data_IF_666933054022
#
_entry.id   IF_666933054022
#
_cell.length_a   1.000
_cell.length_b   1.000
_cell.length_c   1.000
_cell.angle_alpha   90.00
_cell.angle_beta   90.00
_cell.angle_gamma   90.00
#
_symmetry.space_group_name_H-M   'P 1'
#
loop_
_entity.id
_entity.type
_entity.pdbx_description
1 polymer ?
#
# COMPACT_ATOMS: atom_id res chain seq x y z
N UNK A 1 -12.96 -30.30 60.21
CA UNK A 1 -12.97 -29.59 59.61
C UNK A 1 -12.06 -29.30 58.52
N UNK A 2 -12.42 -29.71 56.90
CA UNK A 2 -11.64 -29.57 56.02
C UNK A 2 -11.09 -28.27 55.15
N UNK A 3 -9.99 -27.68 55.57
CA UNK A 3 -9.52 -26.48 54.75
C UNK A 3 -9.66 -26.80 53.38
N UNK A 4 -10.42 -26.64 52.35
CA UNK A 4 -10.29 -26.54 50.90
C UNK A 4 -9.62 -25.32 50.45
N UNK A 5 -8.39 -25.42 50.27
CA UNK A 5 -7.53 -24.41 49.56
C UNK A 5 -7.93 -24.53 48.23
N UNK A 6 -8.59 -23.33 47.58
CA UNK A 6 -8.94 -22.91 46.53
C UNK A 6 -7.17 -22.22 45.80
N UNK A 7 -6.75 -23.11 45.34
CA UNK A 7 -5.58 -22.75 44.21
C UNK A 7 -6.27 -22.41 43.05
N UNK A 8 -5.93 -20.61 42.94
CA UNK A 8 -6.15 -19.68 41.94
C UNK A 8 -5.15 -20.43 40.88
N UNK A 9 -5.24 -20.85 39.94
CA UNK A 9 -4.99 -21.09 38.64
C UNK A 9 -4.71 -19.78 38.15
N UNK A 10 -3.93 -19.01 37.99
CA UNK A 10 -3.90 -17.77 37.48
C UNK A 10 -3.01 -17.97 36.19
N UNK A 11 -4.22 -18.31 35.09
CA UNK A 11 -3.18 -18.58 33.65
C UNK A 11 -2.32 -17.48 33.36
N UNK A 12 -1.78 -17.66 33.43
CA UNK A 12 -0.25 -17.06 32.57
C UNK A 12 -0.20 -17.73 31.15
N UNK A 13 -0.87 -16.35 30.43
CA UNK A 13 -1.63 -16.34 29.23
C UNK A 13 -0.11 -15.97 28.37
N UNK A 14 0.65 -16.51 27.97
CA UNK A 14 2.09 -15.45 27.43
C UNK A 14 1.49 -14.44 26.52
N UNK A 15 1.74 -13.48 26.75
CA UNK A 15 1.58 -12.44 25.24
C UNK A 15 2.77 -12.78 24.41
N UNK A 16 3.01 -14.26 24.03
CA UNK A 16 3.62 -13.99 22.62
C UNK A 16 2.26 -14.32 21.80
N UNK A 17 1.98 -13.49 20.55
CA UNK A 17 2.26 -12.06 20.17
C UNK A 17 1.34 -12.27 18.89
N UNK A 18 1.31 -10.36 18.96
CA UNK A 18 0.48 -9.75 18.32
C UNK A 18 0.56 -10.46 16.89
N UNK A 19 1.59 -11.42 16.21
CA UNK A 19 1.75 -11.99 15.02
C UNK A 19 0.94 -13.18 14.34
N UNK A 20 -0.27 -13.63 15.41
CA UNK A 20 -1.28 -14.21 15.00
C UNK A 20 -2.36 -13.62 13.75
N UNK A 21 -2.45 -12.05 14.24
CA UNK A 21 -3.33 -11.61 13.88
C UNK A 21 -2.73 -10.76 12.43
N UNK A 22 -1.48 -10.63 12.35
CA UNK A 22 -0.96 -10.18 10.99
C UNK A 22 -0.61 -11.08 9.94
N UNK A 23 -0.70 -10.59 8.75
CA UNK A 23 -0.22 -11.54 7.75
C UNK A 23 1.42 -11.19 7.92
N UNK A 24 2.51 -12.53 7.40
CA UNK A 24 3.78 -11.92 7.41
C UNK A 24 4.02 -11.19 6.07
N UNK A 25 5.17 -10.16 6.66
CA UNK A 25 5.79 -9.13 5.59
C UNK A 25 6.18 -10.14 4.96
N UNK A 26 6.35 -9.41 3.13
CA UNK A 26 6.96 -9.97 2.15
C UNK A 26 7.31 -8.66 1.44
N UNK A 27 8.81 -8.91 1.44
CA UNK A 27 10.17 -8.14 0.76
C UNK A 27 9.32 -7.81 -0.70
N UNK A 28 8.87 -8.44 -1.43
CA UNK A 28 8.69 -8.22 -3.12
C UNK A 28 7.46 -7.19 -2.77
N UNK A 29 6.55 -7.29 -1.79
CA UNK A 29 5.61 -6.60 -1.78
C UNK A 29 6.21 -5.07 -1.39
N UNK A 30 6.14 -4.73 -0.36
CA UNK A 30 7.25 -3.40 -0.26
C UNK A 30 8.01 -3.21 -1.10
N UNK A 31 9.12 -3.49 -2.00
CA UNK A 31 9.87 -3.37 -3.06
C UNK A 31 9.25 -3.21 -3.96
N UNK A 32 7.64 -3.41 -4.63
CA UNK A 32 6.84 -2.83 -5.77
C UNK A 32 6.29 -1.75 -5.57
N UNK A 33 5.69 -1.86 -3.79
CA UNK A 33 5.26 -0.49 -3.63
C UNK A 33 6.14 0.70 -3.66
N UNK A 34 7.25 0.54 -3.20
CA UNK A 34 8.38 1.48 -3.04
C UNK A 34 8.68 2.10 -4.62
N UNK A 35 8.72 0.66 -5.51
CA UNK A 35 9.34 1.09 -6.44
C UNK A 35 8.03 2.01 -6.98
N UNK A 36 6.93 2.09 -7.27
CA UNK A 36 5.74 2.89 -7.56
C UNK A 36 5.66 4.54 -7.18
N UNK A 37 5.88 4.13 -5.53
CA UNK A 37 6.18 5.40 -4.88
C UNK A 37 7.56 6.27 -5.38
N UNK A 38 8.49 5.72 -6.12
CA UNK A 38 9.77 6.24 -6.58
C UNK A 38 9.47 7.08 -8.52
N UNK A 39 8.80 6.20 -9.21
CA UNK A 39 8.01 6.70 -10.07
C UNK A 39 7.25 7.73 -10.23
N UNK A 40 5.90 7.70 -9.20
CA UNK A 40 5.01 9.04 -8.91
C UNK A 40 5.45 10.24 -8.26
N UNK A 41 6.99 10.01 -7.95
CA UNK A 41 7.80 11.15 -7.23
C UNK A 41 8.66 11.22 -8.81
N UNK A 42 9.24 11.05 -9.28
CA UNK A 42 9.44 11.19 -11.00
C UNK A 42 8.75 12.04 -11.45
N UNK A 43 7.42 11.52 -11.67
CA UNK A 43 5.95 12.47 -12.43
C UNK A 43 6.10 14.22 -11.52
N UNK A 44 6.24 13.85 -10.37
CA UNK A 44 6.08 15.36 -9.57
C UNK A 44 7.24 16.10 -9.85
N UNK A 45 8.41 15.83 -9.99
CA UNK A 45 9.76 16.74 -10.30
C UNK A 45 10.01 16.50 -11.85
N UNK A 46 9.02 15.63 -12.90
CA UNK A 46 8.63 16.10 -13.97
C UNK A 46 7.64 17.53 -14.33
N UNK A 47 6.76 17.17 -13.61
CA UNK A 47 6.05 18.69 -12.86
C UNK A 47 6.68 20.10 -12.81
N UNK A 48 7.69 19.91 -11.84
CA UNK A 48 8.23 21.10 -10.85
C UNK A 48 9.51 21.52 -12.02
N UNK A 49 10.43 20.97 -12.55
CA UNK A 49 11.47 21.03 -13.90
C UNK A 49 10.66 21.55 -14.35
N UNK A 50 9.44 21.56 -15.10
CA UNK A 50 8.74 21.97 -16.70
C UNK A 50 8.50 23.66 -16.18
N UNK A 51 8.27 23.95 -14.62
CA UNK A 51 7.40 25.37 -14.44
C UNK A 51 8.43 26.24 -14.98
N UNK A 52 7.96 27.35 -15.10
CA UNK A 52 6.61 27.84 -15.64
C UNK A 52 5.93 27.24 -16.72
N UNK A 53 6.31 26.43 -17.60
CA UNK A 53 5.13 25.64 -18.18
C UNK A 53 4.78 24.54 -18.13
N UNK A 54 4.01 24.12 -18.56
CA UNK A 54 3.41 22.75 -18.89
C UNK A 54 4.21 21.56 -19.25
N UNK A 55 4.24 20.15 -18.54
CA UNK A 55 4.66 19.41 -18.95
C UNK A 55 3.46 18.53 -19.93
N UNK A 56 4.20 17.79 -20.42
CA UNK A 56 3.13 16.73 -21.67
C UNK A 56 3.06 15.58 -21.32
N UNK A 57 1.79 14.95 -21.56
CA UNK A 57 1.57 13.91 -20.76
C UNK A 57 2.81 12.48 -20.99
N UNK A 58 2.98 13.15 -22.59
CA UNK A 58 4.37 12.25 -23.24
C UNK A 58 5.37 11.75 -22.25
N UNK A 59 5.70 13.39 -21.09
CA UNK A 59 6.84 13.15 -20.51
C UNK A 59 7.00 12.59 -19.18
N UNK A 60 5.89 12.30 -18.70
CA UNK A 60 5.54 11.45 -17.82
C UNK A 60 4.88 9.70 -17.67
N UNK A 61 4.14 9.55 -19.00
CA UNK A 61 3.34 8.67 -19.22
C UNK A 61 4.14 7.22 -18.63
N UNK A 62 5.52 7.39 -18.99
CA UNK A 62 6.35 6.05 -19.01
C UNK A 62 6.40 5.54 -17.28
N UNK A 63 6.46 6.43 -16.61
CA UNK A 63 6.40 6.54 -15.14
C UNK A 63 4.55 5.94 -14.61
N UNK A 64 3.77 7.01 -15.26
CA UNK A 64 2.51 6.03 -14.56
C UNK A 64 2.33 4.81 -14.95
N UNK A 65 2.80 4.45 -16.40
CA UNK A 65 2.90 2.99 -16.68
C UNK A 65 3.88 2.28 -15.56
N UNK A 66 4.76 2.81 -15.63
CA UNK A 66 6.09 1.79 -14.58
C UNK A 66 5.20 1.78 -13.29
N UNK A 67 4.59 3.03 -12.36
CA UNK A 67 3.99 3.03 -11.20
C UNK A 67 2.86 1.72 -11.25
N UNK A 68 1.85 2.01 -12.23
CA UNK A 68 0.74 1.34 -12.34
C UNK A 68 1.13 -0.47 -12.77
N UNK A 69 2.13 -0.67 -13.46
CA UNK A 69 2.88 -2.05 -13.23
C UNK A 69 3.38 -2.53 -11.78
N UNK A 70 3.79 -1.94 -10.84
CA UNK A 70 4.07 -2.45 -10.12
C UNK A 70 3.32 -2.22 -8.91
N UNK A 71 2.46 -1.55 -8.88
CA UNK A 71 1.23 -1.37 -7.72
C UNK A 71 0.64 -2.76 -8.44
N UNK A 72 0.01 -3.40 -9.56
CA UNK A 72 -0.56 -4.22 -9.69
C UNK A 72 0.50 -5.51 -9.45
N UNK A 73 1.52 -5.84 -9.71
CA UNK A 73 1.93 -6.82 -9.04
C UNK A 73 2.15 -6.98 -7.62
N UNK A 74 2.32 -5.71 -6.92
CA UNK A 74 2.44 -5.95 -5.33
C UNK A 74 0.78 -6.17 -5.35
N UNK A 75 -0.66 -6.11 -5.82
CA UNK A 75 -1.72 -6.77 -5.65
C UNK A 75 -1.96 -7.96 -5.87
N UNK A 76 -1.18 -8.46 -7.07
CA UNK A 76 -1.26 -10.00 -7.54
C UNK A 76 -0.97 -10.73 -6.18
N UNK A 77 0.26 -10.60 -5.86
CA UNK A 77 1.32 -11.07 -4.54
C UNK A 77 0.10 -10.48 -3.08
N UNK A 78 -0.40 -9.90 -2.57
CA UNK A 78 -0.85 -9.35 -1.63
C UNK A 78 -2.52 -9.58 -1.76
N UNK A 79 -3.26 -10.16 -2.71
CA UNK A 79 -4.57 -10.44 -2.91
C UNK A 79 -4.54 -11.99 -2.99
N UNK A 80 -3.76 -12.66 -3.59
CA UNK A 80 -3.76 -14.57 -2.61
C UNK A 80 -3.70 -14.09 -1.09
N UNK A 81 -3.44 -13.54 -0.36
CA UNK A 81 -2.73 -13.57 0.95
C UNK A 81 -4.17 -14.33 2.10
N UNK A 82 -5.45 -12.99 1.39
CA UNK A 82 -6.46 -14.01 2.60
C UNK A 82 -7.24 -14.84 2.30
N UNK A 83 -6.97 -16.03 1.17
CA UNK A 83 -7.37 -17.08 0.79
C UNK A 83 -6.25 -18.39 1.76
N UNK A 84 -5.23 -18.09 1.40
CA UNK A 84 -4.54 -19.31 2.53
C UNK A 84 -4.02 -18.48 3.50
N UNK A 85 -4.91 -17.55 3.93
CA UNK A 85 -5.23 -17.16 5.83
C UNK A 85 -6.09 -17.50 5.72
N UNK A 86 -7.36 -18.45 5.11
CA UNK A 86 -8.94 -18.03 5.36
C UNK A 86 -8.95 -19.18 7.04
N UNK A 87 -9.74 -18.98 7.97
CA UNK A 87 -9.97 -19.55 9.30
C UNK A 87 -8.34 -18.92 9.91
N UNK A 88 -7.86 -18.38 10.07
CA UNK A 88 -6.73 -17.71 10.72
C UNK A 88 -7.64 -16.30 11.12
N UNK A 89 -7.14 -15.48 11.91
CA UNK A 89 -7.23 -14.42 12.76
C UNK A 89 -6.61 -13.52 11.94
N UNK A 90 -5.58 -13.58 11.17
CA UNK A 90 -4.66 -12.62 10.54
C UNK A 90 -5.32 -12.09 8.76
N UNK A 91 -5.82 -13.31 8.27
CA UNK A 91 -6.94 -13.36 7.33
C UNK A 91 -7.79 -11.47 6.69
N UNK A 92 -8.19 -11.34 8.04
CA UNK A 92 -8.68 -9.56 7.70
C UNK A 92 -7.53 -8.51 7.66
N UNK A 93 -6.66 -8.62 8.39
CA UNK A 93 -5.34 -7.38 8.22
C UNK A 93 -4.77 -7.77 6.61
N UNK A 94 -4.94 -9.11 6.23
CA UNK A 94 -4.20 -9.45 5.12
C UNK A 94 -5.01 -8.92 4.06
N UNK A 95 -6.66 -8.99 4.04
CA UNK A 95 -7.59 -8.27 2.95
C UNK A 95 -7.50 -6.90 3.29
N UNK A 96 -7.30 -6.14 4.02
CA UNK A 96 -6.64 -4.58 4.76
C UNK A 96 -5.35 -4.06 3.76
N UNK A 97 -4.63 -5.06 3.83
CA UNK A 97 -3.11 -4.47 3.16
C UNK A 97 -3.61 -4.39 1.61
N UNK A 98 -4.40 -5.85 1.28
CA UNK A 98 -4.53 -6.09 -0.53
C UNK A 98 -5.65 -4.89 -0.86
N UNK A 99 -6.77 -4.24 0.02
CA UNK A 99 -7.50 -3.41 -0.62
C UNK A 99 -6.94 -2.18 -0.33
N UNK A 100 -5.61 -1.41 0.27
CA UNK A 100 -4.74 -0.12 0.20
C UNK A 100 -4.01 -0.69 -0.96
N UNK A 101 -3.99 -1.54 -1.33
CA UNK A 101 -3.01 -1.53 -2.77
C UNK A 101 -3.63 -1.55 -3.74
N UNK A 102 -5.03 -2.04 -3.66
CA UNK A 102 -5.73 -1.67 -5.21
C UNK A 102 -6.48 -0.17 -4.83
N UNK A 103 -6.44 0.15 -3.87
CA UNK A 103 -6.99 2.21 -3.94
C UNK A 103 -5.92 2.71 -4.09
N UNK A 104 -4.36 2.43 -3.92
CA UNK A 104 -3.40 2.86 -4.82
C UNK A 104 -3.31 2.94 -6.37
N UNK A 105 -3.51 1.93 -7.11
CA UNK A 105 -3.95 1.36 -8.03
C UNK A 105 -5.14 2.74 -8.75
N UNK A 106 -6.00 2.25 -8.40
CA UNK A 106 -7.35 3.31 -8.78
C UNK A 106 -6.92 5.15 -8.77
N UNK A 107 -6.20 5.14 -7.66
CA UNK A 107 -5.93 6.72 -7.29
C UNK A 107 -5.00 7.10 -8.34
N UNK A 108 -3.77 5.92 -8.89
CA UNK A 108 -2.79 6.62 -10.00
C UNK A 108 -3.73 6.17 -11.23
N UNK A 109 -4.28 5.71 -11.50
CA UNK A 109 -5.88 5.39 -12.87
C UNK A 109 -6.17 6.51 -12.84
N UNK A 110 -6.84 7.14 -12.36
CA UNK A 110 -7.84 8.42 -12.11
C UNK A 110 -6.92 9.37 -12.15
N UNK A 111 -5.50 9.79 -11.75
CA UNK A 111 -4.04 10.69 -11.96
C UNK A 111 -4.01 11.05 -13.22
N UNK A 112 -3.79 9.00 -13.59
CA UNK A 112 -3.34 9.35 -15.26
C UNK A 112 -4.13 9.45 -16.30
N UNK A 113 -5.46 9.41 -16.13
CA UNK A 113 -6.84 9.64 -16.98
C UNK A 113 -7.12 10.92 -17.06
N UNK A 114 -7.12 11.47 -15.85
CA UNK A 114 -7.08 13.22 -15.98
C UNK A 114 -5.80 13.73 -16.33
N UNK A 115 -4.83 13.29 -16.19
CA UNK A 115 -3.87 14.02 -17.05
C UNK A 115 -3.41 14.01 -18.81
N UNK A 116 -4.08 12.76 -18.82
CA UNK A 116 -4.68 12.20 -20.17
C UNK A 116 -5.19 13.00 -21.35
N UNK A 117 -6.18 13.29 -20.76
CA UNK A 117 -7.69 13.80 -20.90
C UNK A 117 -7.41 15.41 -21.31
N UNK A 118 -7.08 16.10 -20.32
CA UNK A 118 -7.66 17.48 -20.08
C UNK A 118 -5.65 18.05 -19.61
N UNK A 119 -4.65 17.12 -20.13
CA UNK A 119 -3.52 17.74 -19.77
C UNK A 119 -2.81 18.27 -18.39
N UNK A 120 -1.99 18.75 -18.26
CA UNK A 120 -1.24 19.36 -16.83
C UNK A 120 -2.25 20.51 -16.01
N UNK A 121 -2.90 19.89 -15.24
CA UNK A 121 -3.97 21.15 -14.72
C UNK A 121 -3.22 22.40 -13.80
N UNK A 122 -3.82 23.09 -13.13
CA UNK A 122 -2.70 23.73 -11.79
C UNK A 122 -2.81 23.01 -10.81
N UNK A 123 -3.57 22.10 -10.93
CA UNK A 123 -4.12 20.82 -9.37
C UNK A 123 -3.14 19.88 -9.79
N UNK A 124 -2.24 19.31 -10.68
CA UNK A 124 -1.63 18.19 -11.15
C UNK A 124 -0.64 17.35 -10.03
N UNK A 125 -0.12 18.59 -9.33
CA UNK A 125 0.93 18.44 -8.48
C UNK A 125 0.45 17.68 -7.44
N UNK A 126 -1.22 18.39 -6.92
CA UNK A 126 -1.70 17.80 -5.49
C UNK A 126 -2.55 16.52 -5.99
N UNK A 127 -2.71 16.36 -7.01
CA UNK A 127 -3.26 14.95 -7.67
C UNK A 127 -2.39 14.07 -7.79
N UNK A 128 -1.17 14.23 -8.06
CA UNK A 128 0.30 13.33 -8.16
C UNK A 128 0.08 13.02 -6.54
N UNK A 129 0.20 14.12 -5.82
CA UNK A 129 0.52 13.92 -4.03
C UNK A 129 -0.49 12.79 -3.03
N UNK A 130 -1.35 13.07 -4.10
CA UNK A 130 -2.64 12.58 -3.11
C UNK A 130 -2.88 11.05 -3.95
N UNK A 131 -1.83 10.94 -4.72
CA UNK A 131 -1.58 9.12 -5.59
C UNK A 131 -0.69 8.65 -4.65
N UNK A 132 0.54 9.17 -4.84
CA UNK A 132 1.72 9.00 -3.68
C UNK A 132 1.43 8.53 -2.11
N UNK A 133 0.49 9.74 -2.19
CA UNK A 133 0.17 9.54 0.04
C UNK A 133 -0.80 8.10 -0.44
N UNK A 134 -1.65 8.29 -1.28
CA UNK A 134 -2.44 6.91 -0.90
C UNK A 134 -2.10 5.39 -1.04
N UNK A 135 -0.51 5.34 -2.14
CA UNK A 135 0.40 4.64 -2.24
C UNK A 135 1.07 4.31 -0.67
N UNK A 136 1.29 5.22 -0.23
CA UNK A 136 2.08 5.41 1.15
C UNK A 136 1.89 4.39 2.46
N UNK A 137 0.24 4.83 2.04
CA UNK A 137 -0.44 3.63 3.01
C UNK A 137 -0.14 1.88 2.97
N UNK A 138 -0.43 1.63 1.66
CA UNK A 138 0.03 0.46 1.96
C UNK A 138 1.22 -0.50 1.95
N UNK A 139 2.26 1.01 1.05
CA UNK A 139 3.75 0.48 1.71
C UNK A 139 4.21 0.63 3.12
N UNK A 140 3.25 1.38 4.25
CA UNK A 140 3.63 1.65 5.48
C UNK A 140 3.00 0.35 6.10
N UNK A 141 2.08 -0.23 5.80
CA UNK A 141 1.26 -1.53 6.45
C UNK A 141 1.86 -2.49 6.23
N UNK A 142 2.31 -2.61 4.57
CA UNK A 142 3.53 -3.99 4.64
C UNK A 142 4.62 -4.03 5.53
N UNK A 143 4.96 -2.13 5.21
CA UNK A 143 6.28 -2.28 6.19
C UNK A 143 6.63 -2.22 7.77
N UNK A 144 5.37 -2.66 7.93
CA UNK A 144 5.07 -2.33 9.51
C UNK A 144 4.93 -4.06 10.39
N UNK A 145 4.68 -4.75 8.98
CA UNK A 145 4.83 -6.32 9.04
C UNK A 145 6.41 -6.74 9.51
N UNK A 146 7.23 -6.08 9.08
CA UNK A 146 8.54 -6.74 9.10
C UNK A 146 9.01 -6.64 10.94
#
# INVERSE_FOLDING_TARGET
MLKRHLSSLILAIPLSGCSIFAPNYNEAVYTKLDGAHSSLTKIETTLETKAPGHARYRDVEPYYIEALAMVKDAGDIAGRRPAYLQGKPSARAAQLVADNIERCRQSIELSRAAFEESGQQPSESDSISIARNTCSIAKTMEGSLK
#
